data_IF_733599375965
#
_entry.id   IF_733599375965
#
_cell.length_a   1.000
_cell.length_b   1.000
_cell.length_c   1.000
_cell.angle_alpha   90.00
_cell.angle_beta   90.00
_cell.angle_gamma   90.00
#
_symmetry.space_group_name_H-M   'P 1'
#
loop_
_entity.id
_entity.type
_entity.pdbx_description
1 polymer ?
#
# COMPACT_ATOMS: atom_id res chain seq x y z
N UNK A 1 -17.81 -31.50 -16.24
CA UNK A 1 -17.74 -29.85 -16.21
C UNK A 1 -17.89 -29.65 -14.79
N UNK A 2 -17.01 -28.96 -14.93
CA UNK A 2 -16.98 -28.07 -13.52
C UNK A 2 -17.78 -26.99 -13.39
N UNK A 3 -18.77 -26.42 -12.91
CA UNK A 3 -19.81 -25.39 -12.62
C UNK A 3 -18.86 -24.76 -11.90
N UNK A 4 -18.60 -23.46 -12.15
CA UNK A 4 -18.46 -22.19 -11.36
C UNK A 4 -19.62 -21.41 -10.98
N UNK A 5 -19.41 -20.74 -10.02
CA UNK A 5 -20.76 -20.70 -9.04
C UNK A 5 -19.78 -19.13 -8.75
N UNK A 6 -20.93 -18.19 -8.65
CA UNK A 6 -19.92 -16.95 -8.44
C UNK A 6 -20.46 -17.02 -7.03
N UNK A 7 -20.28 -15.80 -6.53
CA UNK A 7 -20.46 -15.31 -4.86
C UNK A 7 -21.71 -15.31 -4.18
N UNK A 8 -23.05 -14.64 -5.37
CA UNK A 8 -23.76 -13.89 -5.06
C UNK A 8 -24.61 -15.64 -5.44
N UNK A 9 -23.80 -16.61 -5.32
CA UNK A 9 -24.56 -18.13 -5.71
C UNK A 9 -25.17 -18.36 -7.23
N UNK A 10 -25.06 -16.91 -8.51
CA UNK A 10 -25.09 -17.38 -9.83
C UNK A 10 -24.57 -18.30 -10.40
N UNK A 11 -24.85 -19.77 -11.57
CA UNK A 11 -24.37 -20.19 -11.53
C UNK A 11 -23.39 -19.80 -12.99
N UNK A 12 -22.25 -19.94 -13.50
CA UNK A 12 -21.70 -19.20 -14.34
C UNK A 12 -21.39 -20.01 -15.64
N UNK A 13 -21.90 -19.64 -16.82
CA UNK A 13 -22.07 -20.05 -18.11
C UNK A 13 -20.68 -19.90 -19.10
N UNK A 14 -20.78 -21.18 -20.03
CA UNK A 14 -19.54 -20.63 -21.27
C UNK A 14 -20.03 -19.26 -21.66
N UNK A 15 -21.46 -19.13 -22.30
CA UNK A 15 -21.51 -17.65 -22.70
C UNK A 15 -21.61 -16.38 -22.00
N UNK A 16 -21.50 -16.69 -20.63
CA UNK A 16 -20.99 -15.20 -19.79
C UNK A 16 -19.60 -15.22 -19.61
N UNK A 17 -18.40 -16.30 -19.91
CA UNK A 17 -17.29 -16.00 -19.49
C UNK A 17 -16.63 -15.65 -20.97
N UNK A 18 -17.24 -16.51 -22.13
CA UNK A 18 -17.15 -15.71 -23.28
C UNK A 18 -17.56 -14.11 -23.90
N UNK A 19 -18.76 -13.52 -22.84
CA UNK A 19 -19.07 -12.31 -22.84
C UNK A 19 -17.65 -11.55 -22.04
N UNK A 20 -16.79 -11.77 -20.95
CA UNK A 20 -16.43 -11.02 -20.12
C UNK A 20 -15.19 -11.25 -20.78
N UNK A 21 -14.15 -12.20 -21.65
CA UNK A 21 -13.71 -12.34 -22.62
C UNK A 21 -13.66 -11.35 -23.88
N UNK A 22 -14.36 -10.74 -24.29
CA UNK A 22 -14.77 -9.92 -25.29
C UNK A 22 -14.56 -8.67 -25.02
N UNK A 23 -15.59 -8.56 -23.54
CA UNK A 23 -15.32 -7.00 -22.63
C UNK A 23 -13.46 -6.42 -22.15
N UNK A 24 -12.97 -7.70 -22.10
CA UNK A 24 -11.84 -7.30 -21.33
C UNK A 24 -11.29 -6.91 -22.96
N UNK A 25 -11.14 -7.79 -23.83
CA UNK A 25 -10.10 -7.72 -25.46
C UNK A 25 -10.62 -6.58 -25.19
N UNK A 26 -12.07 -5.81 -25.28
CA UNK A 26 -12.96 -4.20 -26.03
C UNK A 26 -12.31 -3.44 -24.88
N UNK A 27 -11.72 -3.51 -24.40
CA UNK A 27 -10.82 -2.25 -23.38
C UNK A 27 -11.64 -1.74 -22.33
N UNK A 28 -12.53 -2.60 -21.77
CA UNK A 28 -13.57 -1.42 -21.21
C UNK A 28 -13.87 -0.03 -21.79
N UNK A 29 -14.43 0.05 -22.97
CA UNK A 29 -14.71 1.67 -23.57
C UNK A 29 -15.39 2.59 -22.27
N UNK A 30 -16.12 2.06 -21.78
CA UNK A 30 -17.66 2.76 -20.78
C UNK A 30 -16.75 3.33 -19.54
N UNK A 31 -15.44 2.44 -19.04
CA UNK A 31 -14.92 2.52 -18.04
C UNK A 31 -14.04 3.86 -17.46
N UNK A 32 -14.32 4.35 -16.93
CA UNK A 32 -13.42 5.55 -16.23
C UNK A 32 -12.59 4.93 -15.30
N UNK A 33 -10.93 4.37 -15.59
CA UNK A 33 -10.41 3.63 -14.68
C UNK A 33 -9.36 4.27 -13.56
N UNK A 34 -10.07 5.31 -12.81
CA UNK A 34 -9.26 6.05 -11.43
C UNK A 34 -8.60 4.83 -11.11
N UNK A 35 -6.79 4.77 -11.07
CA UNK A 35 -5.95 4.06 -10.29
C UNK A 35 -5.76 5.37 -8.97
N UNK A 36 -5.96 4.60 -7.81
CA UNK A 36 -6.22 5.12 -6.36
C UNK A 36 -4.47 6.00 -6.67
N UNK A 37 -4.28 6.98 -5.67
CA UNK A 37 -2.84 7.06 -5.73
C UNK A 37 -2.25 6.07 -4.73
N UNK A 38 -1.51 6.02 -4.76
CA UNK A 38 -0.45 4.94 -4.32
C UNK A 38 -0.20 5.85 -2.94
N UNK A 39 -1.06 4.72 -1.84
CA UNK A 39 -0.14 5.44 -0.54
C UNK A 39 0.71 5.59 0.13
N UNK A 40 1.73 5.23 -0.78
CA UNK A 40 3.54 5.23 -0.40
C UNK A 40 3.79 6.66 -1.24
N UNK A 41 4.76 6.90 -0.79
CA UNK A 41 5.15 8.51 -1.69
C UNK A 41 6.01 7.73 -3.17
N UNK A 42 5.77 8.31 -3.94
CA UNK A 42 6.45 8.05 -5.33
C UNK A 42 7.76 7.75 -4.97
N UNK A 43 8.40 6.22 -5.71
CA UNK A 43 9.94 6.18 -5.29
C UNK A 43 11.17 7.25 -6.31
N UNK A 44 10.48 8.39 -6.34
CA UNK A 44 11.33 9.17 -6.71
C UNK A 44 11.69 11.00 -5.99
N UNK A 45 11.50 10.25 -4.53
CA UNK A 45 11.95 11.05 -3.62
C UNK A 45 13.66 10.67 -2.94
N UNK A 46 14.43 11.15 -3.07
CA UNK A 46 16.53 11.37 -2.81
C UNK A 46 15.67 10.09 -1.52
N UNK A 47 16.15 8.86 -1.88
CA UNK A 47 16.67 8.05 -0.80
C UNK A 47 17.66 8.13 -0.22
N UNK A 48 17.84 7.91 1.42
CA UNK A 48 19.04 7.72 1.78
C UNK A 48 19.39 6.55 2.37
N UNK A 49 20.36 5.61 2.23
CA UNK A 49 20.64 4.33 2.80
C UNK A 49 21.27 4.45 4.11
N UNK A 50 20.05 3.69 5.13
CA UNK A 50 20.39 3.58 6.59
C UNK A 50 20.56 2.23 6.43
N UNK A 51 21.50 2.03 7.83
CA UNK A 51 21.69 0.34 7.99
C UNK A 51 21.43 -0.17 9.17
N UNK A 52 20.27 -1.01 9.24
CA UNK A 52 20.41 -1.86 10.15
C UNK A 52 20.33 -3.56 10.62
N UNK A 53 20.85 -4.04 11.47
CA UNK A 53 21.15 -5.44 11.50
C UNK A 53 19.61 -6.03 11.77
N UNK A 54 19.91 -7.29 11.23
CA UNK A 54 18.54 -7.93 11.31
C UNK A 54 19.21 -9.83 11.10
N UNK A 55 18.30 -10.74 11.78
CA UNK A 55 18.52 -12.10 11.92
C UNK A 55 18.16 -12.38 10.37
N UNK A 56 19.36 -13.35 9.84
CA UNK A 56 19.16 -13.98 8.41
C UNK A 56 17.82 -14.95 7.77
N UNK A 57 17.32 -15.05 9.04
CA UNK A 57 15.93 -15.62 8.68
C UNK A 57 15.05 -14.50 8.84
N UNK A 58 15.00 -13.95 9.64
CA UNK A 58 13.96 -12.64 9.36
C UNK A 58 14.25 -12.30 7.41
N UNK A 59 15.52 -11.63 7.33
CA UNK A 59 15.62 -11.33 5.70
C UNK A 59 15.48 -12.07 4.44
N UNK A 60 15.53 -13.68 5.14
CA UNK A 60 14.64 -14.74 3.80
C UNK A 60 13.12 -14.35 3.72
N UNK A 61 12.55 -14.35 5.20
CA UNK A 61 11.20 -14.01 4.78
C UNK A 61 10.65 -12.72 4.34
N UNK A 62 11.40 -11.54 4.54
CA UNK A 62 11.04 -10.30 3.96
C UNK A 62 11.38 -10.76 2.55
N UNK A 63 12.44 -11.12 1.75
CA UNK A 63 12.55 -11.19 0.25
C UNK A 63 11.83 -12.76 0.18
N UNK A 64 11.05 -13.61 0.68
CA UNK A 64 9.77 -14.10 -0.11
C UNK A 64 8.80 -13.89 -0.22
N UNK A 65 8.28 -12.72 1.12
CA UNK A 65 7.05 -12.11 1.03
C UNK A 65 7.09 -10.77 -0.20
N UNK A 66 8.72 -10.29 -0.36
CA UNK A 66 9.04 -9.28 -1.62
C UNK A 66 8.08 -9.63 -3.18
N UNK A 67 8.81 -10.68 -2.70
CA UNK A 67 8.52 -11.91 -4.17
C UNK A 67 6.97 -11.97 -4.60
N UNK A 68 6.80 -12.48 -3.26
CA UNK A 68 4.83 -13.26 -3.47
C UNK A 68 4.35 -12.02 -4.09
N UNK A 69 4.86 -9.81 -3.30
CA UNK A 69 4.18 -8.95 -3.91
C UNK A 69 4.53 -8.34 -4.99
N UNK A 70 5.71 -9.35 -5.71
CA UNK A 70 6.36 -8.93 -7.18
C UNK A 70 7.02 -7.13 -6.70
N UNK A 71 7.54 -6.94 -5.51
CA UNK A 71 8.04 -5.92 -4.83
C UNK A 71 9.68 -6.36 -4.64
N UNK A 72 10.37 -5.04 -4.87
CA UNK A 72 11.49 -5.42 -4.31
C UNK A 72 11.56 -5.46 -2.96
N UNK A 73 13.07 -6.21 -2.21
CA UNK A 73 12.78 -6.26 -0.76
C UNK A 73 12.86 -4.82 0.09
N UNK A 74 13.91 -3.84 -0.70
CA UNK A 74 13.59 -2.06 0.24
C UNK A 74 12.38 -2.25 0.19
N UNK A 75 11.51 -2.51 -1.40
CA UNK A 75 10.16 -1.66 -1.26
C UNK A 75 9.18 -2.26 -0.10
N UNK A 76 8.97 -3.86 0.01
CA UNK A 76 8.86 -4.56 0.92
C UNK A 76 8.98 -3.91 2.31
N UNK A 77 10.16 -3.79 2.64
CA UNK A 77 11.04 -3.41 4.27
C UNK A 77 10.30 -2.29 4.60
N UNK A 78 10.74 -1.09 3.66
CA UNK A 78 9.74 0.39 3.52
C UNK A 78 8.04 0.55 3.79
N UNK A 79 7.25 -0.56 3.54
CA UNK A 79 5.82 -0.58 3.74
C UNK A 79 5.77 -1.29 5.02
N UNK A 80 6.52 -2.05 4.94
CA UNK A 80 6.20 -3.22 6.22
C UNK A 80 6.63 -2.01 7.99
N UNK A 81 7.88 -1.29 7.59
CA UNK A 81 8.10 -0.35 8.47
C UNK A 81 7.06 0.54 8.88
N UNK A 82 6.37 1.29 7.81
CA UNK A 82 5.74 2.19 7.69
C UNK A 82 4.07 1.98 8.25
N UNK A 83 3.64 0.58 7.88
CA UNK A 83 2.39 -0.14 8.69
C UNK A 83 2.97 -0.49 10.15
N UNK A 84 3.97 -0.98 10.56
CA UNK A 84 4.46 -1.08 11.72
C UNK A 84 4.48 0.12 13.25
N UNK A 85 4.74 1.41 12.36
CA UNK A 85 4.64 2.64 12.99
C UNK A 85 3.47 3.14 13.14
N UNK A 86 2.67 3.01 12.02
CA UNK A 86 1.18 3.60 12.09
C UNK A 86 0.60 2.68 13.37
N UNK A 87 0.75 1.15 13.59
CA UNK A 87 0.58 0.23 14.71
C UNK A 87 0.85 0.36 16.14
N UNK A 88 1.78 0.59 15.85
CA UNK A 88 2.49 1.30 17.22
C UNK A 88 2.33 1.78 18.31
N UNK A 89 0.91 1.55 18.46
CA UNK A 89 0.24 1.76 19.93
C UNK A 89 0.59 3.41 20.13
N UNK A 90 0.96 4.22 19.18
CA UNK A 90 1.60 5.40 19.82
C UNK A 90 0.27 6.64 19.80
N UNK A 91 0.09 7.26 21.01
CA UNK A 91 -1.01 8.09 21.38
C UNK A 91 -0.82 9.26 19.98
N UNK A 92 -1.75 9.77 20.35
CA UNK A 92 -1.90 10.61 19.27
C UNK A 92 -1.10 12.38 19.35
N UNK A 93 -0.45 12.40 20.65
CA UNK A 93 0.59 13.58 21.23
C UNK A 93 1.85 13.53 20.93
N UNK A 94 2.15 11.52 20.92
CA UNK A 94 3.61 11.02 21.03
C UNK A 94 3.59 10.70 19.01
N UNK A 95 2.44 11.03 18.27
CA UNK A 95 2.18 10.64 17.08
C UNK A 95 3.10 12.67 16.64
N UNK A 96 2.17 13.22 17.35
CA UNK A 96 2.54 14.65 17.03
C UNK A 96 3.81 15.58 17.49
N UNK A 97 4.42 14.76 18.50
CA UNK A 97 5.99 14.74 18.96
C UNK A 97 6.85 14.50 18.15
N UNK A 98 6.83 12.94 17.68
CA UNK A 98 7.69 12.88 16.59
C UNK A 98 7.44 13.79 14.97
N UNK A 99 6.91 13.38 14.90
CA UNK A 99 6.39 14.28 13.29
C UNK A 99 7.54 15.89 13.75
N UNK A 100 6.96 16.70 14.51
CA UNK A 100 7.59 18.09 15.20
C UNK A 100 8.65 18.09 14.92
N UNK A 101 9.05 16.46 15.64
CA UNK A 101 11.26 16.58 15.92
C UNK A 101 11.86 16.08 14.38
N UNK A 102 10.62 15.32 13.41
CA UNK A 102 10.92 15.11 12.52
C UNK A 102 11.13 15.84 11.23
N UNK A 103 10.43 17.32 11.41
CA UNK A 103 10.32 17.97 10.49
C UNK A 103 11.00 19.85 11.47
N UNK A 104 11.63 19.51 12.35
CA UNK A 104 11.76 20.17 13.05
C UNK A 104 10.92 21.32 12.75
N UNK A 105 9.70 21.41 13.51
CA UNK A 105 8.40 21.84 13.60
C UNK A 105 8.29 22.22 15.13
N UNK A 106 7.61 23.12 15.77
CA UNK A 106 7.02 23.04 16.83
C UNK A 106 5.83 22.47 16.74
N UNK A 107 5.25 22.25 18.42
CA UNK A 107 4.27 21.28 18.34
C UNK A 107 2.75 21.79 17.62
N UNK A 108 2.80 22.76 17.84
CA UNK A 108 1.73 23.62 17.31
C UNK A 108 1.71 23.49 15.60
N UNK A 109 2.71 24.47 14.98
CA UNK A 109 2.80 24.09 13.57
C UNK A 109 2.89 22.73 13.10
N UNK A 110 3.35 21.75 14.24
CA UNK A 110 3.40 20.46 13.40
C UNK A 110 1.38 19.66 13.81
N UNK A 111 0.89 20.28 14.50
CA UNK A 111 -0.68 20.36 14.37
C UNK A 111 -1.29 20.93 12.77
N UNK A 112 -1.00 22.01 13.27
CA UNK A 112 -1.28 22.48 11.82
C UNK A 112 -1.11 21.68 10.30
N UNK A 113 -0.45 21.75 10.51
CA UNK A 113 0.71 21.22 9.02
C UNK A 113 -0.28 19.49 8.80
N UNK A 114 -0.40 18.70 10.05
CA UNK A 114 -0.98 17.55 9.95
C UNK A 114 -2.60 17.78 9.46
N UNK A 115 -3.32 18.82 9.85
CA UNK A 115 -4.69 19.38 9.69
C UNK A 115 -4.88 19.28 8.34
N UNK A 116 -3.91 20.31 7.79
CA UNK A 116 -4.23 20.79 6.38
C UNK A 116 -3.66 19.69 5.33
N UNK A 117 -3.00 18.99 5.84
CA UNK A 117 -2.92 17.33 4.82
C UNK A 117 -3.80 16.29 4.91
N UNK A 118 -5.10 16.21 6.31
CA UNK A 118 -5.94 15.81 6.45
C UNK A 118 -7.00 16.25 5.35
N UNK A 119 -6.93 17.59 4.94
CA UNK A 119 -8.37 18.31 4.69
C UNK A 119 -7.99 18.25 3.35
N UNK A 120 -6.75 17.95 2.75
CA UNK A 120 -6.29 18.38 1.12
C UNK A 120 -6.83 17.27 0.82
#
# INVERSE_FOLDING_TARGET
MKQYIAEDGTPITDDMVDHWAQEAEDGFPNSILTREDDPFPPSRVDMKAHTIRMPDELWKLVEAAAQAKKITPSEYTRQALGQSLVQAGLTRDQKILIYAQTHHLTREAAIDELLDKALA
#
